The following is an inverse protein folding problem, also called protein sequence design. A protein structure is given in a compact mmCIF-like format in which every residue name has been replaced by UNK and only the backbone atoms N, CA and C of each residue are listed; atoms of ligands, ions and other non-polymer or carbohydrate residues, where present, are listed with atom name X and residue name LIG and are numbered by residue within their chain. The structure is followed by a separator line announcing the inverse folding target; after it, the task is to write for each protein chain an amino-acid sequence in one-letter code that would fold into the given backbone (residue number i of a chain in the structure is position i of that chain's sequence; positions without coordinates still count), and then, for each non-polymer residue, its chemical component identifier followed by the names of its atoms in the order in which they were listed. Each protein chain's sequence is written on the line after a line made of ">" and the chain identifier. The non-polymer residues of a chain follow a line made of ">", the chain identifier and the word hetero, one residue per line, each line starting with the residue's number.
data_IF_111325764447
#
_entry.id   IF_111325764447
#
_cell.length_a   1.000
_cell.length_b   1.000
_cell.length_c   1.000
_cell.angle_alpha   90.00
_cell.angle_beta   90.00
_cell.angle_gamma   90.00
#
_symmetry.space_group_name_H-M   'P 1'
#
loop_
_entity.id
_entity.type
_entity.pdbx_description
1 polymer ?
#
# COMPACT_ATOMS: atom_id res chain seq x y z
N UNK A 1 -27.88 6.23 2.59
CA UNK A 1 -26.37 6.23 1.89
C UNK A 1 -27.29 6.66 0.78
N UNK A 2 -26.76 8.10 0.06
CA UNK A 2 -27.54 8.07 -1.32
C UNK A 2 -25.74 8.51 -1.92
N UNK A 3 -26.11 8.32 -3.31
CA UNK A 3 -25.07 9.03 -4.12
C UNK A 3 -25.37 9.82 -4.76
N UNK A 4 -24.14 11.08 -4.86
CA UNK A 4 -24.98 12.27 -5.36
C UNK A 4 -24.21 12.25 -6.67
N UNK A 5 -25.11 12.37 -7.88
CA UNK A 5 -24.77 13.13 -9.36
C UNK A 5 -24.04 14.25 -8.96
N UNK A 6 -23.00 14.55 -9.58
CA UNK A 6 -22.01 15.95 -10.25
C UNK A 6 -22.80 16.57 -10.76
N UNK A 7 -23.19 17.70 -10.91
CA UNK A 7 -23.73 18.83 -11.08
C UNK A 7 -22.79 19.97 -11.63
N UNK A 8 -22.69 20.66 -12.32
CA UNK A 8 -21.16 21.65 -13.16
C UNK A 8 -19.93 21.20 -12.45
N UNK A 9 -18.86 21.92 -12.40
CA UNK A 9 -17.52 21.93 -12.27
C UNK A 9 -17.76 20.39 -10.83
N UNK A 10 -17.89 21.11 -9.46
CA UNK A 10 -17.68 20.62 -8.70
C UNK A 10 -18.97 20.52 -7.35
N UNK A 11 -20.24 20.68 -7.68
CA UNK A 11 -21.02 20.38 -7.22
C UNK A 11 -22.00 19.15 -6.96
N UNK A 12 -22.55 19.04 -5.72
CA UNK A 12 -23.13 17.71 -5.35
C UNK A 12 -24.24 18.17 -4.48
N UNK A 13 -25.25 17.92 -4.73
CA UNK A 13 -26.27 18.17 -4.11
C UNK A 13 -26.75 19.57 -3.54
N UNK A 14 -26.34 20.32 -4.06
CA UNK A 14 -26.36 21.54 -4.11
C UNK A 14 -24.93 22.40 -3.18
N UNK A 15 -23.88 21.32 -2.34
CA UNK A 15 -22.72 22.05 -2.24
C UNK A 15 -21.81 22.18 -3.10
N UNK A 16 -21.15 23.14 -3.23
CA UNK A 16 -19.94 23.08 -4.07
C UNK A 16 -18.60 23.04 -3.72
N UNK A 17 -17.55 22.11 -4.33
CA UNK A 17 -16.44 21.74 -3.70
C UNK A 17 -16.44 21.11 -2.11
N UNK A 18 -18.03 20.58 -2.05
CA UNK A 18 -17.79 19.80 -0.39
C UNK A 18 -16.33 19.14 -0.16
N UNK A 19 -16.18 19.34 0.99
CA UNK A 19 -15.17 18.34 2.11
C UNK A 19 -15.80 17.19 2.03
N UNK A 20 -14.79 16.18 1.87
CA UNK A 20 -14.63 14.15 1.77
C UNK A 20 -13.92 13.40 2.45
N UNK A 21 -13.95 12.82 2.68
CA UNK A 21 -13.34 11.36 3.21
C UNK A 21 -13.35 10.36 2.11
N UNK A 22 -12.53 9.79 2.43
CA UNK A 22 -12.17 8.15 1.03
C UNK A 22 -11.92 7.45 2.08
N UNK A 23 -11.85 6.03 1.65
CA UNK A 23 -11.66 4.81 2.30
C UNK A 23 -11.02 4.15 1.24
N UNK A 24 -9.84 3.40 2.31
CA UNK A 24 -8.93 2.52 1.29
C UNK A 24 -9.14 0.99 2.06
N UNK A 25 -9.52 -0.02 1.33
CA UNK A 25 -10.19 -1.29 1.42
C UNK A 25 -10.24 -2.20 0.24
N UNK A 26 -11.07 -3.46 0.09
CA UNK A 26 -10.29 -4.44 -1.10
C UNK A 26 -11.05 -4.75 -1.18
N UNK A 27 -12.94 -4.42 -1.53
CA UNK A 27 -13.76 -5.28 -2.51
C UNK A 27 -14.14 -5.98 -3.84
N UNK A 28 -13.35 -4.71 -4.54
CA UNK A 28 -13.15 -5.55 -5.92
C UNK A 28 -12.55 -6.97 -5.99
N UNK A 29 -11.74 -7.44 -4.76
CA UNK A 29 -11.22 -9.12 -5.18
C UNK A 29 -12.18 -9.92 -4.59
N UNK A 30 -12.81 -9.52 -3.77
CA UNK A 30 -14.00 -10.54 -3.08
C UNK A 30 -15.25 -10.08 -3.31
N UNK A 31 -15.61 -10.15 -4.40
CA UNK A 31 -17.09 -10.00 -5.56
C UNK A 31 -17.58 -11.51 -4.93
N UNK A 32 -19.11 -11.01 -4.70
CA UNK A 32 -19.57 -12.56 -4.98
C UNK A 32 -20.07 -12.67 -5.83
N UNK A 33 -20.87 -14.19 -5.99
CA UNK A 33 -21.98 -14.50 -7.59
C UNK A 33 -23.13 -13.24 -7.24
N UNK A 34 -23.74 -13.38 -8.39
CA UNK A 34 -25.17 -12.52 -8.78
C UNK A 34 -26.14 -13.48 -7.68
N UNK A 35 -26.78 -11.96 -6.60
CA UNK A 35 -27.74 -12.74 -6.09
C UNK A 35 -27.57 -13.02 -4.38
N UNK A 36 -25.71 -12.99 -4.56
CA UNK A 36 -25.28 -12.69 -2.82
C UNK A 36 -25.89 -10.83 -2.12
N UNK A 37 -25.69 -10.87 -1.63
CA UNK A 37 -26.05 -9.93 -0.57
C UNK A 37 -24.69 -8.85 -1.28
N UNK A 38 -25.71 -7.67 -1.36
CA UNK A 38 -24.99 -6.27 -2.05
C UNK A 38 -25.76 -5.12 -1.51
N UNK A 39 -24.38 -4.06 -1.13
CA UNK A 39 -24.74 -2.58 -0.88
C UNK A 39 -26.05 -2.24 -1.49
N UNK A 40 -27.50 -1.58 -0.71
CA UNK A 40 -27.70 -0.67 -1.59
C UNK A 40 -27.73 1.13 -1.39
N UNK A 41 -27.70 1.76 -2.31
CA UNK A 41 -27.28 3.14 -2.42
C UNK A 41 -28.26 3.40 -3.55
N UNK A 42 -28.95 4.52 -2.62
CA UNK A 42 -30.05 5.52 -3.49
C UNK A 42 -29.02 6.57 -4.05
N UNK A 43 -29.60 6.84 -5.17
CA UNK A 43 -29.36 7.41 -6.09
C UNK A 43 -28.35 7.11 -7.64
N UNK A 44 -28.01 6.28 -7.46
CA UNK A 44 -27.17 4.91 -8.67
C UNK A 44 -28.72 4.13 -9.57
N UNK A 45 -27.70 4.21 -10.82
CA UNK A 45 -28.73 3.48 -11.93
C UNK A 45 -27.81 2.10 -12.10
N UNK A 46 -26.68 2.12 -11.76
CA UNK A 46 -25.81 0.69 -11.51
C UNK A 46 -26.20 -0.25 -10.33
N UNK A 47 -25.73 -1.55 -10.60
CA UNK A 47 -25.44 -2.74 -9.46
C UNK A 47 -24.87 -2.65 -9.02
N UNK A 48 -24.66 -2.08 -7.43
CA UNK A 48 -23.26 -2.17 -6.65
C UNK A 48 -22.87 -3.64 -6.62
N UNK A 49 -21.83 -4.21 -6.86
CA UNK A 49 -21.35 -5.88 -6.85
C UNK A 49 -21.57 -6.11 -5.69
N UNK A 50 -21.78 -7.30 -5.42
CA UNK A 50 -21.93 -7.71 -4.42
C UNK A 50 -20.82 -8.70 -3.33
N UNK A 51 -20.82 -8.50 -2.45
CA UNK A 51 -19.60 -8.67 -1.55
C UNK A 51 -19.61 -10.05 -1.29
N UNK A 52 -18.24 -10.99 -1.21
CA UNK A 52 -18.43 -12.36 -0.28
C UNK A 52 -18.10 -12.04 1.04
N UNK A 53 -19.32 -12.35 1.92
CA UNK A 53 -19.40 -11.95 3.29
C UNK A 53 -18.42 -13.02 4.26
N UNK A 54 -17.43 -14.02 3.73
CA UNK A 54 -16.23 -14.30 4.47
C UNK A 54 -15.35 -13.43 4.81
N UNK A 55 -15.44 -11.77 3.89
CA UNK A 55 -14.40 -10.77 3.47
C UNK A 55 -14.82 -10.02 5.11
N UNK A 56 -16.32 -9.39 4.42
CA UNK A 56 -16.85 -8.83 5.23
C UNK A 56 -18.30 -8.50 5.06
N UNK A 57 -19.27 -8.25 5.64
CA UNK A 57 -20.53 -8.11 5.50
C UNK A 57 -21.23 -6.90 5.07
N UNK A 58 -22.62 -6.53 4.18
CA UNK A 58 -23.14 -5.28 4.32
C UNK A 58 -23.18 -4.27 5.02
N UNK A 59 -23.63 -5.60 6.35
CA UNK A 59 -24.00 -4.38 7.52
C UNK A 59 -22.82 -3.62 8.34
N UNK A 60 -22.01 -4.54 8.45
CA UNK A 60 -20.52 -4.07 8.44
C UNK A 60 -19.92 -3.12 7.66
N UNK A 61 -20.08 -2.89 6.69
CA UNK A 61 -19.29 -1.77 5.76
C UNK A 61 -20.22 -0.41 6.02
N UNK A 62 -21.75 -0.81 6.35
CA UNK A 62 -22.96 0.47 6.36
C UNK A 62 -22.19 1.29 7.66
N UNK A 63 -22.06 0.31 8.68
CA UNK A 63 -21.81 1.08 9.80
C UNK A 63 -20.50 1.83 9.75
N UNK A 64 -19.38 1.62 9.16
CA UNK A 64 -18.20 2.31 8.68
C UNK A 64 -18.45 3.12 7.77
N UNK A 65 -18.72 3.05 7.23
CA UNK A 65 -19.79 4.47 6.36
C UNK A 65 -20.04 5.76 7.18
N UNK A 66 -21.08 5.20 8.23
CA UNK A 66 -21.97 5.79 9.36
C UNK A 66 -20.67 6.35 10.37
N UNK A 67 -19.50 5.65 10.73
CA UNK A 67 -18.69 6.55 11.45
C UNK A 67 -17.88 7.19 10.26
N UNK A 68 -17.09 7.09 8.91
CA UNK A 68 -16.90 8.32 8.60
C UNK A 68 -17.60 9.41 8.44
N UNK A 69 -18.83 9.00 8.49
CA UNK A 69 -19.51 10.47 8.21
C UNK A 69 -19.86 11.30 9.79
N UNK A 70 -19.30 10.29 10.79
CA UNK A 70 -19.25 11.62 12.06
C UNK A 70 -18.00 12.52 11.52
N UNK A 71 -17.09 12.69 10.76
CA UNK A 71 -16.04 13.48 10.30
C UNK A 71 -16.52 14.79 9.31
N UNK A 72 -16.92 13.94 8.57
CA UNK A 72 -17.34 14.81 7.09
C UNK A 72 -18.82 14.50 6.24
N UNK A 73 -19.66 15.07 6.01
CA UNK A 73 -20.22 14.32 5.55
C UNK A 73 -20.68 13.33 3.81
N UNK A 74 -19.53 14.19 3.05
CA UNK A 74 -18.95 13.67 1.82
C UNK A 74 -18.42 12.49 1.77
N UNK A 75 -18.12 11.32 1.24
CA UNK A 75 -17.40 10.18 1.13
C UNK A 75 -17.41 10.24 -0.12
N UNK A 76 -15.96 9.72 -0.82
CA UNK A 76 -15.62 9.27 -2.05
C UNK A 76 -15.31 7.71 -1.61
N UNK A 77 -16.09 6.87 -2.17
CA UNK A 77 -16.02 5.42 -1.95
C UNK A 77 -16.38 4.54 -3.90
N UNK A 78 -15.28 3.73 -4.53
CA UNK A 78 -14.92 3.82 -5.75
C UNK A 78 -16.36 2.99 -6.10
N UNK A 79 -16.77 1.56 -5.17
CA UNK A 79 -18.14 0.90 -5.29
C UNK A 79 -19.08 1.20 -5.32
N UNK A 80 -19.32 3.08 -5.05
CA UNK A 80 -20.98 3.43 -4.27
C UNK A 80 -20.65 4.92 -5.26
N UNK A 81 -19.27 5.37 -5.61
CA UNK A 81 -19.41 6.28 -6.31
C UNK A 81 -18.71 6.68 -8.49
N UNK A 82 -18.20 5.17 -8.78
CA UNK A 82 -18.29 4.46 -9.99
C UNK A 82 -19.13 3.39 -10.42
N UNK A 83 -19.64 3.29 -11.66
CA UNK A 83 -20.37 2.59 -12.37
C UNK A 83 -19.52 1.63 -12.33
N UNK A 84 -20.12 0.34 -11.86
CA UNK A 84 -19.11 -1.06 -12.02
C UNK A 84 -19.55 -1.55 -12.77
N UNK A 85 -20.34 -1.26 -14.17
CA UNK A 85 -21.20 -2.41 -14.69
C UNK A 85 -20.31 -1.58 -16.44
N UNK A 86 -19.94 -0.03 -16.34
CA UNK A 86 -19.24 0.44 -17.64
C UNK A 86 -17.89 0.46 -17.39
N UNK A 87 -16.82 -0.40 -17.99
CA UNK A 87 -15.65 -0.22 -18.47
C UNK A 87 -14.79 0.99 -18.64
N UNK A 88 -15.65 1.78 -19.81
CA UNK A 88 -14.98 2.75 -20.24
C UNK A 88 -15.26 3.71 -19.22
N UNK A 89 -16.26 4.26 -18.83
CA UNK A 89 -16.12 4.64 -17.64
C UNK A 89 -15.23 4.53 -16.51
N UNK A 90 -15.41 3.90 -16.05
CA UNK A 90 -14.48 2.89 -14.75
C UNK A 90 -12.95 2.99 -15.18
N UNK A 91 -12.46 2.77 -16.31
CA UNK A 91 -10.85 3.69 -16.61
C UNK A 91 -10.81 4.84 -16.21
N UNK A 92 -11.90 5.84 -17.16
CA UNK A 92 -11.26 7.18 -16.95
C UNK A 92 -11.30 7.80 -15.28
N UNK A 93 -12.05 7.35 -14.57
CA UNK A 93 -12.65 7.77 -13.48
C UNK A 93 -11.46 6.61 -12.47
N UNK A 94 -10.89 5.61 -12.80
CA UNK A 94 -9.19 5.38 -12.36
C UNK A 94 -8.31 5.80 -12.65
N UNK A 95 -8.46 6.86 -14.11
CA UNK A 95 -7.00 7.97 -14.55
C UNK A 95 -7.58 8.82 -13.21
N UNK A 96 -8.45 8.98 -12.75
CA UNK A 96 -8.71 10.45 -11.61
C UNK A 96 -8.79 10.37 -10.09
N UNK A 97 -8.50 8.52 -9.99
CA UNK A 97 -8.74 8.10 -8.69
C UNK A 97 -7.56 9.16 -8.05
N UNK A 98 -6.34 9.21 -8.42
CA UNK A 98 -4.77 9.45 -7.65
C UNK A 98 -5.38 10.50 -6.94
N UNK A 99 -6.21 11.66 -8.29
CA UNK A 99 -6.45 13.26 -7.87
C UNK A 99 -7.53 13.46 -6.79
N UNK A 100 -8.14 12.56 -6.62
CA UNK A 100 -9.88 12.38 -5.74
C UNK A 100 -8.89 11.36 -4.29
N UNK A 101 -8.09 10.90 -4.25
CA UNK A 101 -7.19 10.92 -3.08
C UNK A 101 -6.54 12.03 -2.70
N UNK A 102 -5.80 12.46 -3.15
CA UNK A 102 -5.24 13.19 -2.64
C UNK A 102 -6.08 14.82 -2.18
N UNK A 103 -6.93 14.83 -2.84
CA UNK A 103 -7.76 15.70 -2.55
C UNK A 103 -9.11 15.65 -1.45
N UNK A 104 -9.33 14.38 -0.72
CA UNK A 104 -10.02 14.27 0.10
C UNK A 104 -9.56 15.33 1.68
N UNK A 105 -9.92 15.13 2.68
CA UNK A 105 -10.07 15.89 3.62
C UNK A 105 -9.77 15.25 4.66
N UNK A 106 -9.98 13.74 5.03
CA UNK A 106 -10.12 12.35 5.44
C UNK A 106 -10.03 11.23 4.97
N UNK A 107 -9.11 10.64 5.39
CA UNK A 107 -9.09 8.87 4.87
C UNK A 107 -8.79 8.48 5.91
N UNK A 108 -9.27 7.02 5.72
CA UNK A 108 -9.59 5.43 6.41
C UNK A 108 -8.86 4.61 5.91
N UNK A 109 -8.01 3.40 6.66
CA UNK A 109 -7.18 2.52 6.23
C UNK A 109 -8.40 1.65 6.99
N UNK A 110 -9.11 0.62 6.03
CA UNK A 110 -10.03 0.05 6.74
C UNK A 110 -9.36 -1.26 6.80
N UNK A 111 -8.78 -1.98 7.54
CA UNK A 111 -8.53 -3.20 8.10
C UNK A 111 -9.08 -4.43 8.59
N UNK A 112 -9.80 -5.45 8.26
CA UNK A 112 -10.94 -5.93 8.73
C UNK A 112 -10.53 -7.77 8.41
N UNK A 113 -9.50 -8.40 8.65
CA UNK A 113 -9.18 -9.42 8.91
C UNK A 113 -9.05 -9.86 10.94
N UNK A 114 -9.35 -8.56 11.29
CA UNK A 114 -8.62 -9.22 12.92
C UNK A 114 -10.05 -7.95 13.65
N UNK A 115 -10.18 -8.60 14.58
CA UNK A 115 -11.39 -7.74 15.86
C UNK A 115 -10.75 -6.43 16.05
N UNK A 116 -11.32 -5.57 16.79
CA UNK A 116 -10.69 -4.20 16.87
C UNK A 116 -9.51 -4.29 18.37
N UNK A 117 -9.88 -5.37 19.17
CA UNK A 117 -8.85 -5.52 20.42
C UNK A 117 -7.61 -6.57 20.04
N UNK A 118 -7.73 -7.52 19.15
CA UNK A 118 -6.98 -8.11 17.80
C UNK A 118 -5.88 -7.01 17.30
N UNK A 119 -6.27 -6.46 16.62
CA UNK A 119 -5.71 -5.31 15.75
C UNK A 119 -4.99 -4.19 17.00
N UNK A 120 -5.55 -3.67 17.61
CA UNK A 120 -4.93 -2.78 18.92
C UNK A 120 -3.68 -2.98 19.48
N UNK A 121 -3.68 -4.66 19.94
CA UNK A 121 -2.48 -5.34 20.64
C UNK A 121 -1.65 -5.67 19.38
N UNK A 122 -1.53 -5.57 18.21
CA UNK A 122 -0.92 -6.30 17.28
C UNK A 122 0.08 -4.81 17.38
N UNK A 123 -0.56 -3.56 17.07
CA UNK A 123 -0.27 -2.30 16.94
C UNK A 123 0.74 -1.99 17.79
N UNK A 124 -0.01 -2.40 19.42
CA UNK A 124 0.63 -1.75 20.59
C UNK A 124 2.14 -2.14 20.76
N UNK A 125 2.19 -4.03 20.41
CA UNK A 125 3.49 -4.86 20.16
C UNK A 125 4.38 -4.39 19.33
N UNK A 126 4.02 -3.50 17.99
CA UNK A 126 4.55 -3.17 16.89
C UNK A 126 5.20 -1.65 17.65
N UNK A 127 4.57 -1.02 18.23
CA UNK A 127 5.26 0.19 18.11
C UNK A 127 5.74 0.15 19.47
N UNK A 128 5.72 -0.54 20.34
CA UNK A 128 6.70 -1.04 22.00
C UNK A 128 7.87 -1.45 20.79
N UNK A 129 8.23 -2.40 20.09
CA UNK A 129 9.15 -2.57 19.76
C UNK A 129 9.72 -1.76 19.13
N UNK A 130 9.76 -0.85 18.14
CA UNK A 130 9.85 0.85 17.62
C UNK A 130 10.66 1.39 18.42
N UNK A 131 9.99 1.79 20.01
CA UNK A 131 10.65 2.60 21.05
C UNK A 131 12.10 1.74 21.23
N UNK A 132 12.23 0.21 21.04
CA UNK A 132 12.68 -0.48 22.15
C UNK A 132 14.09 -0.30 20.93
N UNK A 133 13.88 -0.80 19.82
CA UNK A 133 14.86 -0.90 18.82
C UNK A 133 15.77 0.54 18.73
N UNK A 134 15.05 1.92 18.11
CA UNK A 134 15.48 3.12 17.88
C UNK A 134 16.09 3.74 19.27
N UNK A 135 16.25 3.46 20.48
CA UNK A 135 16.31 3.80 21.16
C UNK A 135 17.44 3.23 22.12
N UNK A 136 18.21 1.95 21.58
CA UNK A 136 19.18 1.44 21.92
C UNK A 136 20.21 1.50 21.07
N UNK A 137 21.47 2.29 21.78
CA UNK A 137 22.61 1.87 21.00
C UNK A 137 23.06 0.23 21.20
N UNK A 138 22.36 -0.36 20.39
CA UNK A 138 22.72 -2.36 20.56
C UNK A 138 24.55 -1.97 20.77
N UNK A 139 25.19 -1.59 20.69
CA UNK A 139 26.77 -1.61 21.21
C UNK A 139 27.16 -1.54 22.50
N UNK A 140 26.03 -0.54 23.44
CA UNK A 140 26.12 -0.29 24.75
C UNK A 140 25.77 -1.14 25.25
N UNK A 141 24.64 -2.70 24.96
CA UNK A 141 24.02 -3.33 25.56
C UNK A 141 25.37 -5.09 26.31
N UNK A 142 24.58 -5.28 27.13
CA UNK A 142 25.58 -6.44 27.47
C UNK A 142 24.86 -7.77 26.90
N UNK A 143 25.48 -8.37 26.79
CA UNK A 143 25.07 -9.98 25.87
C UNK A 143 23.58 -10.75 26.45
N UNK A 144 23.15 -10.50 27.89
CA UNK A 144 22.23 -10.78 28.39
C UNK A 144 21.32 -9.89 28.06
N UNK A 145 20.90 -8.54 27.42
CA UNK A 145 20.45 -7.59 27.11
C UNK A 145 20.07 -7.87 25.96
N UNK A 146 21.15 -8.44 25.11
CA UNK A 146 20.93 -8.81 23.75
C UNK A 146 20.31 -10.23 23.59
N UNK A 147 20.22 -10.94 24.45
CA UNK A 147 19.54 -12.09 24.05
C UNK A 147 18.07 -11.83 25.00
N UNK A 148 17.82 -10.61 25.37
CA UNK A 148 16.14 -9.89 25.98
C UNK A 148 15.26 -9.60 24.53
N UNK A 149 16.19 -9.25 23.39
CA UNK A 149 15.53 -8.32 21.94
C UNK A 149 14.91 -10.11 21.19
N UNK A 150 15.26 -10.95 21.81
CA UNK A 150 15.07 -12.32 20.35
C UNK A 150 13.76 -12.46 20.74
N UNK A 151 13.30 -12.77 21.97
CA UNK A 151 11.72 -12.75 22.32
C UNK A 151 10.67 -11.49 21.94
N UNK A 152 11.19 -10.41 21.88
CA UNK A 152 10.69 -9.44 21.59
C UNK A 152 10.37 -9.43 19.80
N UNK A 153 11.69 -9.56 19.24
CA UNK A 153 11.70 -9.50 18.11
C UNK A 153 10.86 -10.82 17.44
N UNK A 154 10.63 -12.11 17.89
CA UNK A 154 10.09 -12.92 17.11
C UNK A 154 8.45 -13.01 17.85
N UNK A 155 7.83 -12.17 18.96
CA UNK A 155 6.34 -11.12 18.94
C UNK A 155 6.46 -10.37 17.82
N UNK A 156 7.22 -9.67 17.81
CA UNK A 156 6.82 -8.48 16.38
C UNK A 156 6.73 -9.50 14.62
N UNK A 157 7.61 -10.04 14.77
CA UNK A 157 7.30 -10.85 13.25
C UNK A 157 6.62 -11.99 13.52
N UNK A 158 6.06 -12.59 14.28
CA UNK A 158 4.38 -13.10 14.36
C UNK A 158 3.29 -11.97 14.51
N UNK A 159 3.13 -10.88 15.17
CA UNK A 159 2.18 -9.76 14.70
C UNK A 159 2.41 -9.33 13.71
N UNK A 160 3.89 -8.94 12.81
CA UNK A 160 3.42 -8.57 11.31
C UNK A 160 2.99 -9.58 10.95
N UNK A 161 3.40 -10.82 10.39
CA UNK A 161 2.64 -11.81 9.82
C UNK A 161 1.56 -12.19 9.89
N UNK A 162 1.08 -11.73 11.16
CA UNK A 162 -1.19 -11.59 11.45
C UNK A 162 -1.34 -10.74 10.78
N UNK A 163 -0.91 -9.78 11.14
CA UNK A 163 -1.36 -8.29 10.28
C UNK A 163 -1.41 -8.23 8.81
N UNK A 164 -0.35 -8.87 8.40
CA UNK A 164 -0.07 -9.05 7.01
C UNK A 164 -1.37 -9.94 5.94
N UNK A 165 -1.84 -10.92 6.77
CA UNK A 165 -3.10 -11.63 6.55
C UNK A 165 -3.80 -10.09 5.82
N UNK A 166 -4.38 -9.55 6.57
CA UNK A 166 -5.11 -8.88 5.82
C UNK A 166 -5.33 -8.37 4.42
N UNK A 167 -6.13 -8.61 3.34
CA UNK A 167 -5.41 -8.59 2.16
C UNK A 167 -5.16 -6.94 2.01
N UNK A 168 -5.87 -6.43 2.49
CA UNK A 168 -5.36 -4.55 2.20
C UNK A 168 -3.93 -4.36 2.27
N UNK A 169 -2.52 -5.38 2.75
CA UNK A 169 -1.47 -5.48 2.73
C UNK A 169 -1.13 -5.87 1.23
N UNK A 170 -1.98 -6.86 0.34
CA UNK A 170 -1.30 -7.50 -0.62
C UNK A 170 -2.17 -6.87 -2.05
N UNK A 171 -2.90 -6.04 -2.25
CA UNK A 171 -3.47 -4.88 -3.16
C UNK A 171 -2.61 -3.98 -3.68
N UNK A 172 -2.80 -4.13 -4.67
CA UNK A 172 -2.21 -3.26 -5.62
C UNK A 172 -2.49 -2.12 -5.40
N UNK A 173 -3.93 -1.36 -5.76
CA UNK A 173 -4.40 -0.20 -5.52
C UNK A 173 -4.24 0.54 -3.93
N UNK A 174 -4.43 -0.11 -3.01
CA UNK A 174 -4.02 -0.20 -1.41
C UNK A 174 -2.68 0.66 -0.88
N UNK A 175 -1.51 0.04 -1.86
CA UNK A 175 -0.16 0.76 -2.03
C UNK A 175 -0.19 1.95 -2.68
N UNK A 176 -0.76 2.44 -3.85
CA UNK A 176 -1.16 3.79 -4.67
C UNK A 176 -1.63 4.54 -3.53
N UNK A 177 -3.01 3.90 -2.56
CA UNK A 177 -3.74 5.03 -1.99
C UNK A 177 -2.68 5.26 -0.97
N UNK A 178 -2.43 4.14 -0.11
CA UNK A 178 -1.31 4.47 1.03
C UNK A 178 -0.34 5.53 0.53
N UNK A 179 0.61 5.50 -0.54
CA UNK A 179 1.49 6.39 -0.71
C UNK A 179 0.54 8.31 -1.05
N UNK A 180 -0.58 8.07 -1.65
CA UNK A 180 -1.38 9.10 -1.45
C UNK A 180 -1.98 9.93 0.05
N UNK A 181 -2.36 8.51 0.52
CA UNK A 181 -2.86 9.30 1.78
C UNK A 181 -1.78 8.09 3.47
N UNK A 182 -0.97 8.86 3.16
CA UNK A 182 -0.29 8.49 4.44
C UNK A 182 -1.02 8.71 6.03
N UNK A 183 -1.95 10.10 5.62
CA UNK A 183 -2.33 9.91 7.05
C UNK A 183 -3.32 9.70 7.20
N UNK A 184 -4.35 8.48 6.55
CA UNK A 184 -5.43 7.39 6.62
C UNK A 184 -5.29 6.77 8.39
N UNK A 185 -6.52 7.45 8.86
CA UNK A 185 -6.68 6.65 10.00
C UNK A 185 -7.30 5.12 9.97
N UNK A 186 -6.41 4.30 10.62
CA UNK A 186 -6.66 3.18 10.76
C UNK A 186 -7.65 2.39 11.40
N UNK A 187 -8.63 1.83 10.88
CA UNK A 187 -9.68 1.41 11.52
C UNK A 187 -10.02 -0.07 11.38
N UNK A 188 -10.47 -0.95 12.69
CA UNK A 188 -10.96 -2.15 12.49
C UNK A 188 -12.13 -2.70 11.25
N UNK A 189 -12.01 -4.25 11.89
CA UNK A 189 -13.17 -4.23 11.25
C UNK A 189 -14.85 -4.06 11.66
N UNK A 190 -14.61 -3.30 12.61
CA UNK A 190 -15.83 -2.60 13.59
C UNK A 190 -15.93 -1.12 12.73
N UNK A 191 -14.88 -0.93 12.12
CA UNK A 191 -15.30 0.41 11.61
C UNK A 191 -14.57 1.23 13.08
N UNK A 192 -14.05 0.95 13.90
CA UNK A 192 -13.03 1.90 15.27
C UNK A 192 -11.78 1.78 15.19
N UNK A 193 -12.29 3.25 14.97
CA UNK A 193 -10.37 3.71 15.01
C UNK A 193 -9.19 2.96 16.27
N UNK A 194 -8.05 2.67 15.58
CA UNK A 194 -7.29 2.56 16.93
C UNK A 194 -6.74 3.26 17.67
N UNK A 195 -6.14 3.20 18.87
CA UNK A 195 -5.54 4.38 19.15
C UNK A 195 -4.27 4.28 20.03
N UNK A 196 -3.08 5.23 20.02
CA UNK A 196 -2.08 5.07 20.74
C UNK A 196 -2.12 5.03 21.82
N UNK A 197 -1.41 3.44 22.36
CA UNK A 197 -1.43 3.20 24.11
C UNK A 197 -1.29 3.95 25.09
N UNK A 198 -0.46 4.97 24.89
CA UNK A 198 -0.02 6.11 26.04
C UNK A 198 -1.00 7.25 25.75
N UNK A 199 -1.31 7.67 24.48
CA UNK A 199 -1.94 8.86 24.02
C UNK A 199 -2.98 8.14 23.85
N UNK A 200 -4.35 8.06 24.29
CA UNK A 200 -5.74 7.09 23.42
C UNK A 200 -6.59 8.11 23.13
N UNK A 201 -6.19 9.63 23.03
CA UNK A 201 -6.87 10.36 22.96
C UNK A 201 -6.38 10.54 20.83
N UNK A 202 -4.94 10.10 20.85
CA UNK A 202 -4.53 9.97 19.44
C UNK A 202 -4.86 9.00 18.88
N UNK A 203 -5.51 8.76 17.44
CA UNK A 203 -5.87 7.74 16.48
C UNK A 203 -4.46 7.77 15.76
N UNK A 204 -4.15 6.16 15.76
CA UNK A 204 -3.02 5.81 14.52
C UNK A 204 -3.57 5.90 13.65
N UNK A 205 -2.50 6.53 12.71
CA UNK A 205 -1.88 6.60 11.11
C UNK A 205 -1.15 5.91 10.39
N UNK A 206 -1.68 5.78 9.46
CA UNK A 206 -0.78 5.03 8.58
C UNK A 206 0.83 5.13 8.07
N UNK A 207 1.20 6.68 8.59
CA UNK A 207 2.46 7.63 8.38
C UNK A 207 3.12 6.75 9.72
N UNK A 208 2.58 6.37 10.86
CA UNK A 208 2.98 5.91 12.03
C UNK A 208 3.49 4.50 11.99
N UNK A 209 2.80 3.56 11.53
CA UNK A 209 3.17 2.35 10.86
C UNK A 209 3.87 2.22 10.26
N UNK A 210 4.22 3.13 8.50
CA UNK A 210 5.19 3.33 7.70
C UNK A 210 6.84 3.84 8.41
N UNK A 211 6.59 4.72 9.41
CA UNK A 211 7.24 5.37 10.17
C UNK A 211 8.51 3.70 10.78
N UNK A 212 7.43 2.74 11.89
CA UNK A 212 7.88 1.83 12.80
C UNK A 212 8.60 0.98 11.66
N UNK A 213 7.85 0.40 10.58
CA UNK A 213 8.56 -0.06 9.21
C UNK A 213 9.71 0.65 8.56
N UNK A 214 9.96 1.59 8.68
CA UNK A 214 11.33 2.26 8.10
C UNK A 214 12.24 1.96 9.40
N UNK A 215 11.74 2.50 10.40
CA UNK A 215 13.00 2.28 11.82
C UNK A 215 13.38 0.78 12.14
N UNK A 216 12.80 -0.05 11.97
CA UNK A 216 12.81 -1.35 12.09
C UNK A 216 13.65 -1.77 11.33
N UNK A 217 13.20 -1.61 9.64
CA UNK A 217 13.93 -2.16 8.43
C UNK A 217 15.57 -1.34 9.15
N UNK A 218 15.56 -0.21 8.97
CA UNK A 218 16.98 0.43 8.88
C UNK A 218 17.49 -0.20 10.56
N UNK A 219 17.47 -0.36 11.82
CA UNK A 219 17.90 -1.16 12.41
C UNK A 219 18.29 -1.89 12.31
N UNK A 220 17.87 -2.92 11.31
CA UNK A 220 17.93 -4.34 11.17
C UNK A 220 19.35 -4.57 10.16
N UNK A 221 19.59 -3.77 9.64
CA UNK A 221 20.85 -3.36 8.67
C UNK A 221 21.81 -2.57 9.57
N UNK A 222 21.22 -1.45 9.84
CA UNK A 222 21.98 -1.13 10.64
C UNK A 222 23.11 -1.85 11.78
N UNK A 223 22.46 -2.75 12.12
CA UNK A 223 23.08 -3.65 13.11
C UNK A 223 22.94 -5.02 13.18
N UNK A 224 23.50 -5.20 11.36
CA UNK A 224 23.40 -6.42 11.27
C UNK A 224 24.92 -7.36 11.45
N UNK A 225 25.89 -6.29 12.05
CA UNK A 225 26.72 -7.04 12.28
C UNK A 225 26.89 -7.16 14.44
N UNK A 226 25.84 -6.76 15.12
CA UNK A 226 25.52 -7.02 16.37
C UNK A 226 24.85 -8.07 16.82
N UNK A 227 23.53 -7.97 15.73
CA UNK A 227 23.14 -9.27 16.16
C UNK A 227 23.19 -10.67 16.48
N UNK A 228 22.74 -11.45 17.57
CA UNK A 228 23.25 -12.21 18.27
C UNK A 228 23.07 -13.89 16.93
N UNK A 229 24.15 -14.40 16.47
CA UNK A 229 24.00 -15.31 15.73
C UNK A 229 22.09 -16.27 15.47
N UNK A 230 21.98 -16.59 16.65
CA UNK A 230 20.11 -17.09 17.06
C UNK A 230 19.60 -16.00 16.28
N UNK A 231 19.20 -14.88 16.13
CA UNK A 231 18.56 -13.66 15.95
C UNK A 231 18.30 -13.28 14.27
N UNK A 232 19.52 -13.73 13.42
CA UNK A 232 20.10 -13.41 12.24
C UNK A 232 19.22 -13.24 11.06
N UNK A 233 18.92 -14.98 11.15
CA UNK A 233 17.70 -15.73 10.07
C UNK A 233 16.49 -15.11 10.62
N UNK A 234 15.96 -14.70 11.56
CA UNK A 234 14.48 -13.93 12.17
C UNK A 234 14.64 -12.46 11.60
N UNK A 235 16.04 -11.56 11.51
CA UNK A 235 16.11 -10.55 11.04
C UNK A 235 15.88 -10.56 9.62
N UNK A 236 15.99 -11.12 8.97
CA UNK A 236 16.31 -11.58 7.47
C UNK A 236 14.54 -11.76 7.19
N UNK A 237 14.43 -12.64 7.83
CA UNK A 237 12.90 -13.00 7.75
C UNK A 237 11.56 -11.64 7.99
N UNK A 238 12.10 -10.95 8.92
CA UNK A 238 11.46 -9.71 9.27
C UNK A 238 11.67 -8.52 8.40
N UNK A 239 12.79 -7.98 7.90
CA UNK A 239 13.29 -7.51 7.08
C UNK A 239 12.62 -8.39 5.73
N UNK A 240 12.45 -9.11 5.08
CA UNK A 240 11.72 -9.29 3.93
C UNK A 240 10.42 -9.24 3.93
N UNK A 241 9.62 -9.41 4.99
CA UNK A 241 8.21 -9.26 5.51
C UNK A 241 8.07 -7.89 5.43
N UNK A 242 9.02 -6.81 5.83
CA UNK A 242 8.70 -5.28 5.82
C UNK A 242 9.00 -5.19 4.13
N UNK A 243 9.81 -5.79 3.45
CA UNK A 243 9.82 -5.55 2.20
C UNK A 243 8.49 -5.61 1.59
N UNK A 244 8.57 -6.81 1.69
CA UNK A 244 6.93 -7.29 0.89
C UNK A 244 6.06 -6.86 1.27
N UNK A 245 5.48 -5.70 2.16
CA UNK A 245 4.63 -4.47 2.61
C UNK A 245 4.55 -3.69 1.34
N UNK A 246 5.78 -3.51 1.13
CA UNK A 246 6.04 -2.00 0.73
C UNK A 246 5.60 -0.49 1.30
N UNK A 247 5.70 -0.78 2.35
CA UNK A 247 4.95 0.18 3.39
C UNK A 247 6.07 1.35 3.80
N UNK A 248 7.48 1.00 4.29
CA UNK A 248 8.42 1.29 4.32
C UNK A 248 9.22 2.83 3.52
N UNK A 249 9.21 2.17 2.60
CA UNK A 249 9.45 3.37 1.38
C UNK A 249 8.03 4.13 1.17
N UNK A 250 6.94 4.14 1.70
CA UNK A 250 6.57 4.99 0.96
C UNK A 250 6.59 6.74 1.24
N UNK A 251 7.26 7.23 1.91
CA UNK A 251 8.02 8.30 2.31
C UNK A 251 8.78 8.69 1.14
N UNK A 252 9.35 8.22 0.15
CA UNK A 252 10.09 8.37 -1.00
C UNK A 252 9.48 9.40 -2.55
N UNK A 253 9.47 10.11 -2.59
CA UNK A 253 9.15 10.52 -4.51
C UNK A 253 10.13 10.19 -5.48
N UNK A 254 10.62 8.90 -5.07
CA UNK A 254 10.86 8.12 -6.42
C UNK A 254 10.00 6.92 -6.96
N UNK A 255 9.73 7.01 -8.24
CA UNK A 255 8.74 6.42 -8.96
C UNK A 255 9.11 4.99 -9.22
N UNK A 256 10.48 4.95 -8.88
CA UNK A 256 11.02 3.57 -9.54
C UNK A 256 11.03 3.07 -7.99
N UNK A 257 11.42 3.20 -6.41
CA UNK A 257 10.69 2.62 -5.31
C UNK A 257 9.58 2.38 -5.41
N UNK A 258 8.79 2.93 -6.19
CA UNK A 258 6.97 2.75 -5.86
C UNK A 258 6.83 1.71 -7.00
N UNK A 259 7.24 1.54 -7.62
CA UNK A 259 7.49 0.46 -8.73
C UNK A 259 7.64 -0.36 -8.60
N UNK A 260 8.65 -0.65 -7.82
CA UNK A 260 9.09 -1.86 -7.15
C UNK A 260 8.24 -2.57 -6.24
N UNK A 261 7.69 -1.72 -5.31
CA UNK A 261 6.88 -1.74 -4.52
C UNK A 261 5.48 -2.63 -4.83
N UNK A 262 5.43 -2.33 -6.20
CA UNK A 262 4.42 -2.67 -7.07
C UNK A 262 4.49 -4.04 -6.99
N UNK A 263 5.53 -4.67 -7.43
CA UNK A 263 5.67 -6.32 -7.82
C UNK A 263 5.45 -7.10 -6.56
N UNK A 264 5.84 -6.77 -5.65
CA UNK A 264 5.17 -7.51 -4.37
C UNK A 264 3.37 -7.26 -4.17
N UNK A 265 2.86 -6.57 -4.79
CA UNK A 265 1.62 -6.58 -4.67
C UNK A 265 0.98 -6.91 -5.76
N UNK A 266 -0.20 -7.91 -5.39
CA UNK A 266 -1.59 -8.87 -6.39
C UNK A 266 -1.98 -7.99 -7.29
N UNK A 267 -2.11 -8.19 -8.56
CA UNK A 267 -3.11 -7.71 -9.27
C UNK A 267 -3.57 -7.97 -10.66
N UNK A 268 -4.70 -8.18 -11.13
CA UNK A 268 -5.16 -8.92 -11.86
C UNK A 268 -5.33 -8.65 -13.46
N UNK A 269 -4.99 -7.60 -13.49
CA UNK A 269 -5.02 -6.63 -14.73
C UNK A 269 -3.21 -6.44 -14.61
N UNK A 270 -2.32 -7.34 -15.64
CA UNK A 270 -0.84 -6.89 -15.45
C UNK A 270 -0.26 -4.95 -15.56
N UNK A 271 -0.80 -4.46 -16.73
CA UNK A 271 -0.86 -3.11 -17.06
C UNK A 271 -0.94 -2.13 -15.79
N UNK A 272 -1.74 -2.70 -14.57
CA UNK A 272 -2.35 -2.04 -13.62
C UNK A 272 -1.17 -1.67 -12.47
N UNK A 273 0.01 -2.65 -12.85
CA UNK A 273 1.38 -2.11 -12.12
C UNK A 273 1.85 -0.98 -12.41
N UNK A 274 1.68 -0.65 -13.79
CA UNK A 274 2.43 0.99 -13.86
C UNK A 274 1.38 1.80 -13.78
N UNK A 275 -0.07 1.47 -14.41
CA UNK A 275 -0.94 2.52 -13.94
C UNK A 275 -1.48 3.17 -12.50
N UNK A 276 -1.23 2.16 -12.02
CA UNK A 276 -1.28 2.10 -10.00
C UNK A 276 -0.21 3.61 -9.80
N UNK A 277 0.69 3.22 -9.82
CA UNK A 277 1.99 4.18 -9.61
C UNK A 277 2.20 5.33 -10.42
N UNK A 278 1.72 5.65 -12.38
CA UNK A 278 2.39 6.52 -12.95
C UNK A 278 1.26 7.24 -12.67
N UNK A 279 -0.20 7.68 -12.02
CA UNK A 279 -0.57 8.20 -11.46
C UNK A 279 -0.36 9.23 -10.42
N UNK A 280 0.31 8.40 -9.17
CA UNK A 280 0.75 9.23 -8.50
C UNK A 280 2.05 10.11 -8.28
N UNK A 281 2.40 9.91 -9.69
CA UNK A 281 3.57 11.21 -10.09
C UNK A 281 2.71 11.81 -11.43
N UNK A 282 1.27 12.03 -11.86
CA UNK A 282 0.87 12.90 -12.32
C UNK A 282 0.62 12.31 -13.84
N UNK A 283 1.65 11.42 -14.63
CA UNK A 283 1.91 11.14 -15.53
C UNK A 283 0.73 10.07 -15.94
N UNK A 284 0.40 9.99 -17.31
CA UNK A 284 -0.21 9.84 -18.30
C UNK A 284 0.26 8.84 -19.77
N UNK A 285 0.13 7.67 -19.49
CA UNK A 285 0.90 6.87 -20.36
C UNK A 285 -0.11 5.75 -21.29
N UNK A 286 0.25 5.08 -21.74
CA UNK A 286 -0.03 4.02 -22.52
C UNK A 286 -2.01 4.38 -23.28
N UNK A 287 -3.50 3.31 -22.92
CA UNK A 287 -4.26 3.54 -22.59
C UNK A 287 -4.73 4.57 -21.89
N UNK A 288 -4.10 5.46 -20.96
CA UNK A 288 -4.89 6.29 -20.44
C UNK A 288 -4.58 7.53 -20.96
N UNK A 289 -3.35 7.62 -22.11
CA UNK A 289 -2.81 8.81 -22.82
C UNK A 289 -3.77 8.67 -24.33
N UNK A 290 -3.63 7.52 -25.11
CA UNK A 290 -4.01 7.11 -26.08
C UNK A 290 -4.86 5.70 -26.22
N UNK A 291 -6.49 5.77 -25.06
CA UNK A 291 -7.06 4.94 -25.35
C UNK A 291 -7.53 4.51 -26.27
N UNK A 292 -6.97 4.38 -27.61
CA UNK A 292 -7.65 3.85 -29.12
C UNK A 292 -6.03 2.91 -29.44
N UNK A 293 -5.66 3.04 -28.39
CA UNK A 293 -3.60 2.31 -28.91
C UNK A 293 -3.57 1.68 -27.49
N UNK A 294 -3.91 -0.01 -28.23
CA UNK A 294 -3.64 -1.25 -27.10
C UNK A 294 -1.76 -0.76 -26.83
N UNK A 295 -1.49 -1.20 -25.15
CA UNK A 295 -0.54 -1.47 -25.08
C UNK A 295 -0.16 -2.38 -24.59
N UNK A 296 1.07 -3.14 -24.51
CA UNK A 296 1.57 -4.34 -23.91
C UNK A 296 2.23 -3.77 -22.62
N UNK A 297 2.78 -4.31 -21.74
CA UNK A 297 3.07 -3.93 -20.35
C UNK A 297 4.43 -3.65 -20.40
N UNK A 298 5.37 -4.09 -21.53
CA UNK A 298 6.94 -3.94 -21.63
C UNK A 298 6.82 -2.00 -22.37
N UNK A 299 5.79 -1.96 -23.48
CA UNK A 299 5.63 -0.95 -23.88
C UNK A 299 5.49 0.39 -22.81
N UNK A 300 4.45 -0.07 -22.00
CA UNK A 300 3.64 0.59 -21.19
C UNK A 300 5.16 1.03 -20.15
N UNK A 301 5.82 0.35 -19.25
CA UNK A 301 7.14 0.43 -18.68
C UNK A 301 8.25 1.12 -19.59
N UNK A 302 8.22 0.82 -20.83
CA UNK A 302 9.61 1.65 -21.60
C UNK A 302 8.63 3.23 -21.79
N UNK A 303 7.32 3.25 -21.75
CA UNK A 303 6.89 4.59 -21.39
C UNK A 303 6.87 5.26 -20.31
N UNK A 304 7.13 4.59 -19.03
CA UNK A 304 7.59 4.92 -18.17
C UNK A 304 8.73 5.41 -17.78
N UNK A 305 9.64 4.51 -17.82
CA UNK A 305 11.35 4.74 -17.83
C UNK A 305 11.61 6.12 -18.89
N UNK A 306 11.17 6.52 -19.97
CA UNK A 306 11.13 7.31 -20.66
C UNK A 306 10.78 8.78 -20.06
N UNK A 307 9.30 8.57 -19.27
CA UNK A 307 8.99 9.97 -18.83
C UNK A 307 9.82 10.52 -17.49
N UNK A 308 10.15 9.22 -16.92
CA UNK A 308 11.19 9.43 -15.46
C UNK A 308 12.45 10.07 -16.00
N UNK A 309 12.85 9.36 -16.92
CA UNK A 309 14.15 10.07 -17.28
C UNK A 309 14.32 11.56 -18.10
N UNK A 310 12.98 11.99 -18.98
CA UNK A 310 12.68 13.01 -18.91
C UNK A 310 12.57 14.05 -17.59
N UNK A 311 11.54 13.48 -16.43
CA UNK A 311 11.30 14.34 -15.14
C UNK A 311 12.78 14.54 -14.44
N UNK A 312 13.28 13.39 -14.58
CA UNK A 312 14.53 13.56 -13.91
C UNK A 312 15.67 12.60 -14.29
N UNK A 313 16.47 13.53 -14.83
CA UNK A 313 17.66 12.71 -15.66
C UNK A 313 18.72 11.73 -14.73
N UNK A 314 19.00 13.00 -13.26
CA UNK A 314 19.58 12.06 -12.45
C UNK A 314 18.57 11.19 -11.54
N UNK A 315 17.56 11.34 -11.04
CA UNK A 315 16.88 9.59 -10.78
C UNK A 315 17.14 8.52 -11.35
N UNK A 316 16.75 8.78 -13.02
CA UNK A 316 16.65 7.74 -13.79
C UNK A 316 18.14 7.01 -14.13
N UNK A 317 18.92 7.73 -13.25
CA UNK A 317 20.37 7.28 -13.28
C UNK A 317 20.99 6.76 -12.54
N UNK A 318 20.44 6.17 -11.52
CA UNK A 318 20.71 5.85 -9.80
C UNK A 318 19.89 5.00 -9.99
N UNK A 319 20.83 3.75 -10.34
CA UNK A 319 20.46 1.95 -10.08
C UNK A 319 21.69 1.43 -10.14
N UNK A 320 21.56 0.33 -9.47
CA UNK A 320 22.52 -0.43 -8.97
C UNK A 320 22.40 -1.67 -9.63
N UNK A 321 23.12 -1.92 -10.47
CA UNK A 321 22.91 -3.40 -11.79
C UNK A 321 23.47 -4.82 -10.80
N UNK A 322 22.39 -5.30 -10.50
CA UNK A 322 22.25 -7.12 -10.07
C UNK A 322 22.18 -8.30 -10.85
N UNK A 323 22.18 -7.93 -11.58
CA UNK A 323 22.64 -8.76 -13.01
C UNK A 323 22.68 -8.22 -13.91
N UNK A 324 23.43 -9.19 -14.95
CA UNK A 324 23.81 -8.48 -16.48
C UNK A 324 22.28 -8.35 -17.31
N UNK A 325 22.54 -6.92 -17.96
CA UNK A 325 21.59 -6.69 -19.21
C UNK A 325 21.91 -7.81 -20.00
N UNK A 326 20.48 -7.25 -21.02
CA UNK A 326 20.41 -8.42 -22.17
C UNK A 326 21.21 -7.25 -23.06
N UNK A 327 21.22 -7.82 -24.40
CA UNK A 327 22.03 -6.96 -25.40
C UNK A 327 20.87 -6.00 -26.14
N UNK A 328 19.48 -5.86 -25.86
CA UNK A 328 18.70 -5.00 -26.66
C UNK A 328 18.31 -4.19 -25.79
N UNK A 329 18.61 -4.20 -24.59
CA UNK A 329 18.04 -3.17 -23.41
C UNK A 329 19.83 -2.28 -23.27
N UNK A 330 20.12 -1.77 -23.71
CA UNK A 330 21.01 -1.21 -23.70
C UNK A 330 20.59 0.80 -23.16
N UNK A 331 19.70 0.52 -22.72
CA UNK A 331 18.97 1.84 -22.13
C UNK A 331 19.07 1.79 -20.66
N UNK A 332 19.57 2.62 -20.07
CA UNK A 332 19.75 2.48 -18.54
C UNK A 332 18.93 2.83 -17.69
N UNK A 333 17.58 2.38 -18.12
CA UNK A 333 16.22 2.82 -17.15
C UNK A 333 15.39 1.69 -16.46
N UNK A 334 15.94 0.15 -17.34
CA UNK A 334 14.97 -0.74 -16.89
C UNK A 334 15.11 -2.51 -16.75
N UNK A 335 17.01 -2.16 -16.33
CA UNK A 335 17.50 -3.09 -15.76
C UNK A 335 16.96 -3.56 -13.86
N UNK A 336 16.28 -2.46 -13.34
CA UNK A 336 15.61 -2.81 -12.13
C UNK A 336 14.24 -3.63 -12.54
N UNK A 337 13.68 -3.95 -13.15
CA UNK A 337 12.76 -4.93 -13.83
C UNK A 337 13.12 -5.91 -12.98
N UNK A 338 14.35 -6.61 -14.44
CA UNK A 338 14.74 -7.80 -14.20
C UNK A 338 15.18 -8.18 -12.33
N UNK A 339 15.48 -7.29 -11.64
CA UNK A 339 15.74 -7.58 -10.28
C UNK A 339 14.58 -7.95 -9.11
N UNK A 340 13.15 -7.29 -9.48
CA UNK A 340 12.31 -7.49 -9.12
C UNK A 340 11.46 -8.79 -9.79
N UNK A 341 11.38 -9.18 -11.01
CA UNK A 341 11.30 -10.23 -11.81
C UNK A 341 11.78 -11.65 -10.90
N UNK A 342 13.22 -11.71 -10.61
CA UNK A 342 13.22 -12.50 -10.31
C UNK A 342 13.07 -13.18 -8.74
N UNK A 343 12.66 -14.67 -9.13
CA UNK A 343 12.31 -15.18 -7.38
C UNK A 343 13.61 -15.19 -6.53
N UNK A 344 13.56 -15.11 -5.66
CA UNK A 344 15.09 -15.02 -4.82
C UNK A 344 15.18 -16.57 -4.47
N UNK A 345 16.47 -16.68 -5.40
CA UNK A 345 17.03 -18.12 -5.35
C UNK A 345 18.08 -17.49 -3.70
N UNK A 346 18.27 -19.10 -2.79
CA UNK A 346 19.03 -18.56 -1.94
C UNK A 346 20.47 -18.00 -2.30
N UNK A 347 20.80 -16.90 -1.67
CA UNK A 347 22.61 -16.58 -2.36
C UNK A 347 23.74 -17.86 -1.49
N UNK A 348 23.70 -18.94 -1.82
CA UNK A 348 24.15 -20.09 -1.99
C UNK A 348 25.49 -19.40 -2.82
N UNK A 349 25.97 -19.02 -4.20
CA UNK A 349 27.36 -19.30 -4.82
C UNK A 349 27.16 -17.86 -5.35
N UNK A 350 28.24 -17.08 -4.33
CA UNK A 350 29.17 -16.10 -4.99
C UNK A 350 30.56 -16.09 -4.40
N UNK A 351 31.07 -16.77 -4.65
CA UNK A 351 32.28 -16.95 -4.00
C UNK A 351 33.39 -16.97 -5.24
N UNK A 352 34.15 -16.45 -5.90
CA UNK A 352 34.71 -16.63 -7.13
C UNK A 352 34.51 -15.79 -7.97
N UNK A 353 35.10 -14.67 -8.03
CA UNK A 353 35.56 -13.88 -9.28
C UNK A 353 36.62 -12.58 -8.80
N UNK A 354 38.13 -12.99 -9.18
CA UNK A 354 39.24 -12.22 -9.67
C UNK A 354 38.89 -11.02 -10.46
N UNK A 355 39.61 -10.19 -9.72
CA UNK A 355 39.52 -8.82 -10.82
C UNK A 355 40.35 -9.55 -12.43
N UNK A 356 40.38 -8.70 -13.44
CA UNK A 356 41.12 -8.14 -14.81
C UNK A 356 40.06 -7.44 -14.91
#
# INVERSE_FOLDING_TARGET
>A
MTSLQRAGESTYGGVVSPKYAILTYTWGRFRAPSGSPALKIKGVTWRVPPIQEQHFTVNAFQNLIAVMGRTVDFAWIDVCCIDQEDTATKMFEVGRQAGIFKQATHAYAWLNFHTHDQLQSLFDNIFDLDSVISGWDLWELTEIEKQSVLPKLQRVFSDLQSLMQDPWFTSLWTLQEAVLRRDAMILSSEGRPLSLKFRREHSIRLEMFCNSCWNMHEDIVGLAAEWPSNAISLTQQLQHLIRKSGLFFTMTNNPNVQYGMAHHRVTRHPLDRVYAIMQIYGFRLGESLHPEIPVTLDELELQLAEQLTFRSPMLSQWFVHTAQPSKDFMLCTLLWTSFLRAPQTPLEHLENWSPI
#
